data_IF_696181910751
#
_entry.id   IF_696181910751
#
_cell.length_a   1.000
_cell.length_b   1.000
_cell.length_c   1.000
_cell.angle_alpha   90.00
_cell.angle_beta   90.00
_cell.angle_gamma   90.00
#
_symmetry.space_group_name_H-M   'P 1'
#
loop_
_entity.id
_entity.type
_entity.pdbx_description
1 polymer ?
#
# COMPACT_ATOMS: atom_id res chain seq x y z
N UNK A 1 7.32 -4.22 3.77
CA UNK A 1 7.83 -5.89 3.78
C UNK A 1 8.92 -6.03 4.60
N UNK A 2 8.98 -7.48 4.47
CA UNK A 2 9.95 -8.17 5.24
C UNK A 2 11.15 -8.90 4.56
N UNK A 3 11.94 -8.35 3.56
CA UNK A 3 13.02 -9.35 3.02
C UNK A 3 13.27 -10.24 3.93
N UNK A 4 13.66 -12.09 3.62
CA UNK A 4 14.17 -12.97 4.41
C UNK A 4 15.33 -12.29 4.86
N UNK A 5 15.46 -12.37 6.27
CA UNK A 5 16.43 -12.37 7.40
C UNK A 5 16.65 -10.95 7.46
N UNK A 6 15.15 -10.05 7.26
CA UNK A 6 15.07 -8.82 7.66
C UNK A 6 14.67 -8.65 9.17
N UNK A 7 15.20 -7.33 10.24
CA UNK A 7 15.11 -7.38 11.63
C UNK A 7 14.40 -6.34 11.66
N UNK A 8 14.00 -5.30 10.54
CA UNK A 8 13.30 -4.70 10.17
C UNK A 8 12.10 -4.34 9.07
N UNK A 9 11.00 -4.01 8.96
CA UNK A 9 10.16 -3.85 8.03
C UNK A 9 10.50 -2.82 6.92
N UNK A 10 10.12 -2.79 6.31
CA UNK A 10 9.69 -1.74 5.12
C UNK A 10 8.48 -1.34 5.40
N UNK A 11 7.51 0.41 4.94
CA UNK A 11 6.61 0.78 4.96
C UNK A 11 6.31 1.06 3.33
N UNK A 12 5.76 -0.08 3.00
CA UNK A 12 5.14 -0.19 0.98
C UNK A 12 3.92 0.23 0.62
N UNK A 13 3.27 1.11 1.50
CA UNK A 13 1.87 1.76 1.17
C UNK A 13 1.67 2.48 2.47
N UNK A 14 1.23 4.15 1.76
CA UNK A 14 0.65 4.99 2.98
C UNK A 14 1.78 5.49 3.94
N UNK A 15 2.95 5.52 3.86
CA UNK A 15 4.15 5.97 4.80
C UNK A 15 4.06 7.65 4.94
N UNK A 16 3.04 8.47 4.05
CA UNK A 16 3.90 10.00 3.76
C UNK A 16 2.55 10.63 4.66
N UNK A 17 2.09 9.66 5.53
CA UNK A 17 1.09 10.97 6.44
C UNK A 17 -0.53 10.81 6.25
N UNK A 18 -1.39 11.07 6.53
CA UNK A 18 -2.41 11.79 5.74
C UNK A 18 -2.59 12.47 4.59
N UNK A 19 -2.77 12.29 3.42
CA UNK A 19 -3.24 12.80 2.36
C UNK A 19 -3.60 12.40 0.73
N UNK A 20 -3.87 12.78 0.00
CA UNK A 20 -4.43 12.83 -1.53
C UNK A 20 -3.40 12.53 -2.35
N UNK A 21 -2.22 12.11 -1.99
CA UNK A 21 -0.73 11.74 -3.33
C UNK A 21 -0.80 10.13 -2.99
N UNK A 22 0.12 10.03 -4.19
CA UNK A 22 -0.20 8.55 -4.29
C UNK A 22 0.88 7.62 -3.05
N UNK A 23 1.63 8.29 -2.61
CA UNK A 23 1.86 7.49 -1.27
C UNK A 23 1.44 7.83 -0.61
N UNK A 24 0.10 8.81 0.28
CA UNK A 24 -0.56 9.24 1.25
C UNK A 24 -2.11 7.97 0.93
N UNK A 25 -2.36 7.91 2.50
CA UNK A 25 -3.71 7.52 2.56
C UNK A 25 -4.55 8.46 3.11
N UNK A 26 -6.12 8.36 2.79
CA UNK A 26 -6.67 8.92 4.08
C UNK A 26 -8.12 7.97 4.52
N UNK A 27 -7.99 7.52 5.41
CA UNK A 27 -8.93 6.64 6.05
C UNK A 27 -9.35 5.51 5.01
N UNK A 28 -8.10 4.42 5.13
CA UNK A 28 -8.35 3.23 4.59
C UNK A 28 -9.41 2.44 5.21
N UNK A 29 -10.28 1.72 4.42
CA UNK A 29 -11.13 0.78 5.26
C UNK A 29 -10.96 -0.41 4.94
N UNK A 30 -10.04 -1.00 4.04
CA UNK A 30 -10.37 -2.79 3.05
C UNK A 30 -8.97 -2.60 1.98
N UNK A 31 -8.34 -3.57 2.45
CA UNK A 31 -6.97 -4.27 1.61
C UNK A 31 -7.22 -5.67 0.92
N UNK A 32 -6.62 -5.88 -0.40
CA UNK A 32 -7.08 -6.96 -0.37
C UNK A 32 -6.35 -7.55 -1.84
N UNK A 33 -5.35 -8.68 -1.93
CA UNK A 33 -4.49 -8.89 -3.24
C UNK A 33 -5.16 -9.54 -4.36
N UNK A 34 -4.59 -9.21 -6.04
CA UNK A 34 -4.57 -10.01 -6.71
C UNK A 34 -3.97 -10.90 -6.79
N UNK A 35 -4.27 -12.33 -7.62
CA UNK A 35 -3.91 -13.12 -7.82
C UNK A 35 -2.21 -12.88 -8.61
N UNK A 36 -1.85 -11.88 -8.79
CA UNK A 36 -0.26 -11.62 -9.13
C UNK A 36 0.32 -11.19 -7.84
N UNK A 37 -0.24 -11.18 -6.89
CA UNK A 37 0.45 -10.42 -5.92
C UNK A 37 0.26 -8.59 -5.44
N UNK A 38 -0.39 -8.47 -6.70
CA UNK A 38 -0.46 -7.20 -6.54
C UNK A 38 -1.89 -6.29 -5.15
N UNK A 39 -1.34 -5.40 -4.34
CA UNK A 39 -2.53 -4.81 -3.27
C UNK A 39 -3.04 -3.84 -3.62
N UNK A 40 -4.31 -3.95 -3.31
CA UNK A 40 -5.09 -2.83 -3.80
C UNK A 40 -5.73 -2.30 -2.10
N UNK A 41 -6.25 -1.03 -2.12
CA UNK A 41 -6.19 -0.66 -1.00
C UNK A 41 -7.56 0.16 -1.39
N UNK A 42 -8.91 0.19 -0.43
CA UNK A 42 -9.65 1.45 -0.77
C UNK A 42 -9.59 2.43 0.76
N UNK A 43 -9.22 3.55 -0.46
CA UNK A 43 -8.99 4.76 -0.17
C UNK A 43 -10.17 5.79 0.55
N UNK A 44 -11.00 5.50 1.37
CA UNK A 44 -12.29 5.65 1.41
C UNK A 44 -12.69 7.11 2.04
N UNK A 45 -11.24 7.74 2.17
CA UNK A 45 -11.93 9.38 2.46
C UNK A 45 -11.43 10.44 1.62
N UNK A 46 -10.60 9.65 0.13
CA UNK A 46 -10.15 10.36 -1.08
C UNK A 46 -11.00 9.47 -1.84
N UNK A 47 -11.94 9.21 -1.62
CA UNK A 47 -12.96 7.96 -3.08
C UNK A 47 -11.99 7.03 -3.50
N UNK A 48 -11.06 6.63 -3.75
CA UNK A 48 -10.49 6.57 -4.53
C UNK A 48 -9.92 4.35 -3.75
N UNK A 49 -9.53 3.61 -4.91
CA UNK A 49 -9.16 2.31 -4.76
C UNK A 49 -7.66 2.86 -5.44
N UNK A 50 -6.50 2.44 -4.74
CA UNK A 50 -5.41 2.08 -5.06
C UNK A 50 -4.71 0.97 -5.36
N UNK A 51 -4.20 0.60 -6.57
CA UNK A 51 -3.18 -0.73 -7.18
C UNK A 51 -1.76 -0.30 -6.55
N UNK A 52 -1.10 -1.21 -5.92
CA UNK A 52 0.38 -1.23 -5.56
C UNK A 52 0.72 -2.59 -6.44
N UNK A 53 1.79 -1.84 -7.34
CA UNK A 53 2.43 -3.17 -7.71
C UNK A 53 3.76 -4.07 -6.65
N UNK A 54 3.75 -5.15 -6.32
CA UNK A 54 4.09 -5.56 -5.26
C UNK A 54 5.39 -6.59 -5.70
N UNK A 55 5.45 -6.88 -7.30
CA UNK A 55 6.03 -7.41 -7.76
C UNK A 55 7.66 -6.25 -8.64
N UNK A 56 7.35 -5.49 -8.70
CA UNK A 56 8.60 -4.38 -8.37
C UNK A 56 8.95 -4.46 -7.67
N UNK A 57 9.93 -5.27 -7.67
CA UNK A 57 11.55 -4.73 -6.62
C UNK A 57 12.06 -3.13 -7.11
N UNK A 58 11.44 -2.30 -6.00
CA UNK A 58 12.04 -1.27 -5.47
C UNK A 58 13.20 -1.12 -4.41
#
# INVERSE_FOLDING_TARGET
RWPKGATQGSVIVGGNGSGEQSNQLNWPFGLSFDRHGNLYVVDWRNHRAQKFDMDSNA
#
